data_IF_066506968796
#
_entry.id   IF_066506968796
#
_cell.length_a   1.000
_cell.length_b   1.000
_cell.length_c   1.000
_cell.angle_alpha   90.00
_cell.angle_beta   90.00
_cell.angle_gamma   90.00
#
_symmetry.space_group_name_H-M   'P 1'
#
loop_
_entity.id
_entity.type
_entity.pdbx_description
1 polymer ?
#
# COMPACT_ATOMS: atom_id res chain seq x y z
N UNK A 1 16.37 -15.66 -2.48
CA UNK A 1 16.17 -17.10 -2.16
C UNK A 1 17.35 -17.12 -1.09
N UNK A 2 17.25 -16.85 0.52
CA UNK A 2 18.33 -17.47 1.63
C UNK A 2 19.05 -18.88 1.26
N UNK A 3 20.17 -18.86 1.21
CA UNK A 3 20.99 -20.10 0.78
C UNK A 3 20.85 -21.27 1.92
N UNK A 4 20.39 -21.02 2.86
CA UNK A 4 19.74 -21.93 4.00
C UNK A 4 18.05 -22.55 3.72
N UNK A 5 17.67 -21.72 2.83
CA UNK A 5 16.41 -22.44 2.51
C UNK A 5 16.29 -23.05 1.15
N UNK A 6 17.84 -22.74 0.51
CA UNK A 6 17.98 -23.80 -0.70
C UNK A 6 18.43 -25.10 -0.37
N UNK A 7 19.57 -25.00 0.91
CA UNK A 7 19.87 -26.05 1.01
C UNK A 7 19.41 -27.10 1.92
N UNK A 8 17.85 -26.55 2.59
CA UNK A 8 17.37 -27.03 3.10
C UNK A 8 15.90 -28.02 2.65
N UNK A 9 15.62 -27.03 1.46
CA UNK A 9 15.28 -27.75 0.06
C UNK A 9 15.78 -29.00 -0.26
N UNK A 10 16.72 -28.78 -1.16
CA UNK A 10 17.57 -29.51 -1.41
C UNK A 10 17.28 -31.16 -0.16
N UNK A 11 18.04 -30.83 0.40
CA UNK A 11 18.32 -31.84 1.69
C UNK A 11 16.67 -32.30 2.38
N UNK A 12 15.75 -31.83 2.44
CA UNK A 12 14.53 -32.50 2.47
C UNK A 12 13.77 -33.44 1.18
N UNK A 13 14.07 -32.75 0.05
CA UNK A 13 13.76 -33.69 -1.11
C UNK A 13 14.37 -34.88 -1.32
N UNK A 14 15.31 -34.52 -1.14
CA UNK A 14 16.28 -36.05 -1.16
C UNK A 14 16.30 -37.15 -0.14
N UNK A 15 16.34 -36.70 1.21
CA UNK A 15 15.52 -37.89 2.07
C UNK A 15 13.97 -38.63 1.72
N UNK A 16 13.18 -37.34 1.72
CA UNK A 16 11.55 -37.58 0.99
C UNK A 16 11.82 -38.55 0.15
N UNK A 17 12.35 -39.00 -0.98
CA UNK A 17 12.96 -39.48 -2.08
C UNK A 17 13.43 -41.03 -1.57
N UNK A 18 14.67 -41.05 -0.73
CA UNK A 18 15.02 -42.21 0.20
C UNK A 18 14.31 -43.11 0.95
N UNK A 19 13.32 -42.16 1.33
CA UNK A 19 12.23 -43.45 2.07
C UNK A 19 11.69 -43.96 1.07
N UNK A 20 11.18 -43.55 -0.05
CA UNK A 20 10.38 -45.04 -0.89
C UNK A 20 11.00 -46.16 -1.02
N UNK A 21 12.32 -46.56 -1.05
CA UNK A 21 12.53 -48.29 -0.61
C UNK A 21 12.28 -48.63 0.42
N UNK A 22 12.90 -47.76 1.93
CA UNK A 22 12.15 -48.65 2.62
C UNK A 22 10.92 -48.62 3.00
N UNK A 23 10.05 -47.89 2.43
CA UNK A 23 8.31 -47.99 2.53
C UNK A 23 7.98 -49.25 1.74
N UNK A 24 8.52 -49.47 0.50
CA UNK A 24 8.36 -50.66 -0.03
C UNK A 24 8.34 -51.93 0.52
N UNK A 25 9.74 -52.03 0.80
CA UNK A 25 10.00 -53.02 1.93
C UNK A 25 9.11 -53.45 3.14
N UNK A 26 8.90 -51.82 3.65
CA UNK A 26 7.51 -52.63 4.75
C UNK A 26 6.65 -53.04 4.05
N UNK A 27 5.85 -52.80 3.21
CA UNK A 27 4.84 -52.98 2.36
C UNK A 27 5.05 -54.82 1.97
N UNK A 28 6.10 -54.83 1.39
CA UNK A 28 6.20 -56.16 1.09
C UNK A 28 6.19 -57.30 2.23
N UNK A 29 7.05 -56.86 3.09
CA UNK A 29 7.43 -57.42 4.63
C UNK A 29 5.71 -57.86 5.25
N UNK A 30 4.95 -56.35 5.35
CA UNK A 30 3.88 -56.83 5.49
C UNK A 30 3.18 -58.13 5.30
N UNK A 31 2.95 -57.69 3.86
CA UNK A 31 2.27 -59.17 3.13
C UNK A 31 2.56 -60.35 3.57
N UNK A 32 3.85 -60.41 3.76
CA UNK A 32 4.84 -62.18 3.88
C UNK A 32 4.41 -62.06 5.46
N UNK A 33 3.75 -61.21 6.05
CA UNK A 33 4.07 -61.62 7.99
C UNK A 33 4.80 -61.40 8.33
N UNK A 34 6.19 -60.76 7.23
CA UNK A 34 7.80 -60.98 8.22
C UNK A 34 8.06 -59.57 8.75
N UNK A 35 7.21 -59.62 10.45
CA UNK A 35 7.87 -58.40 11.46
C UNK A 35 8.84 -57.94 11.61
N UNK A 36 10.12 -58.91 11.15
CA UNK A 36 11.20 -58.41 12.10
C UNK A 36 12.04 -57.38 10.09
N UNK A 37 11.49 -58.02 9.14
CA UNK A 37 11.77 -57.29 7.82
C UNK A 37 11.37 -55.47 7.86
N UNK A 38 10.04 -55.61 8.36
CA UNK A 38 9.06 -54.41 8.04
C UNK A 38 9.47 -53.65 9.60
N UNK A 39 10.06 -54.10 10.55
CA UNK A 39 10.81 -53.23 11.74
C UNK A 39 11.95 -52.50 11.39
N UNK A 40 12.95 -53.74 10.51
CA UNK A 40 13.92 -52.99 10.34
C UNK A 40 13.92 -52.07 9.28
N UNK A 41 13.03 -52.18 8.29
CA UNK A 41 12.75 -51.43 7.26
C UNK A 41 12.51 -50.06 7.95
N UNK A 42 11.21 -50.22 8.93
CA UNK A 42 10.44 -48.64 9.45
C UNK A 42 11.71 -47.96 10.37
N UNK A 43 12.80 -48.77 11.01
CA UNK A 43 13.84 -47.99 11.78
C UNK A 43 14.45 -47.04 10.28
N UNK A 44 15.36 -47.63 8.96
CA UNK A 44 15.25 -46.72 8.01
C UNK A 44 14.26 -45.65 7.61
N UNK A 45 13.32 -46.02 7.70
CA UNK A 45 12.25 -44.97 7.13
C UNK A 45 12.67 -43.65 8.33
N UNK A 46 12.47 -43.76 9.52
CA UNK A 46 12.53 -43.29 10.67
C UNK A 46 13.69 -42.01 10.82
N UNK A 47 15.21 -42.68 10.34
CA UNK A 47 16.24 -42.22 10.37
C UNK A 47 16.28 -41.17 8.97
N UNK A 48 15.68 -41.62 8.42
CA UNK A 48 15.51 -40.85 6.62
C UNK A 48 14.30 -39.63 7.13
N UNK A 49 13.39 -39.60 7.54
CA UNK A 49 12.66 -38.79 8.15
C UNK A 49 12.79 -37.43 9.26
N UNK A 50 14.09 -38.41 10.00
CA UNK A 50 14.31 -37.28 10.82
C UNK A 50 15.30 -36.10 10.28
N UNK A 51 16.79 -36.77 9.07
CA UNK A 51 17.38 -36.35 8.48
C UNK A 51 16.43 -34.84 7.76
N UNK A 52 14.81 -35.31 6.62
CA UNK A 52 14.01 -34.58 6.13
C UNK A 52 13.90 -33.66 7.61
N UNK A 53 13.49 -33.85 8.99
CA UNK A 53 13.00 -32.92 9.89
C UNK A 53 14.04 -31.63 9.87
N UNK A 54 15.03 -32.25 9.86
CA UNK A 54 16.60 -31.25 10.24
C UNK A 54 16.86 -30.25 9.01
N UNK A 55 16.42 -30.58 7.75
CA UNK A 55 16.73 -29.82 6.84
C UNK A 55 15.43 -28.72 6.61
N UNK A 56 14.11 -29.09 7.10
CA UNK A 56 12.73 -28.38 7.22
C UNK A 56 13.11 -27.49 8.37
N UNK A 57 13.90 -27.71 9.43
CA UNK A 57 14.60 -26.39 10.36
C UNK A 57 15.24 -25.49 9.80
N UNK A 58 16.45 -26.47 8.53
CA UNK A 58 17.12 -25.01 7.92
C UNK A 58 16.30 -24.59 6.91
N UNK A 59 15.18 -24.87 6.33
CA UNK A 59 14.08 -23.97 5.49
C UNK A 59 13.72 -22.93 6.24
N UNK A 60 13.19 -23.37 7.33
CA UNK A 60 12.56 -22.40 8.67
C UNK A 60 13.58 -20.97 8.42
N UNK A 61 14.92 -21.38 9.81
CA UNK A 61 15.81 -20.72 9.51
C UNK A 61 16.07 -19.45 8.27
N UNK A 62 16.38 -20.22 7.07
CA UNK A 62 16.58 -18.97 6.01
C UNK A 62 15.32 -17.99 5.41
N UNK A 63 14.02 -18.88 5.57
CA UNK A 63 13.13 -18.05 5.07
C UNK A 63 12.98 -17.02 6.30
N UNK A 64 13.18 -16.80 7.49
CA UNK A 64 13.09 -16.03 8.81
C UNK A 64 14.54 -15.07 8.24
N UNK A 65 15.24 -15.48 7.84
CA UNK A 65 16.14 -14.48 7.61
C UNK A 65 16.08 -13.72 6.57
N UNK A 66 15.60 -14.46 5.46
CA UNK A 66 14.95 -13.70 4.12
C UNK A 66 13.96 -12.79 4.87
N UNK A 67 13.19 -13.14 5.06
CA UNK A 67 12.24 -11.92 5.89
C UNK A 67 12.26 -10.62 6.78
N UNK A 68 13.05 -10.95 7.57
CA UNK A 68 14.04 -10.02 8.32
C UNK A 68 14.45 -8.67 7.27
N UNK A 69 15.44 -9.96 6.83
CA UNK A 69 16.20 -8.48 5.26
C UNK A 69 15.32 -7.75 4.61
N UNK A 70 14.20 -8.71 3.94
CA UNK A 70 13.23 -7.75 3.63
C UNK A 70 12.74 -6.66 4.13
N UNK A 71 12.33 -7.05 5.51
CA UNK A 71 11.77 -5.96 6.41
C UNK A 71 12.72 -4.24 7.05
N UNK A 72 14.17 -5.11 6.60
CA UNK A 72 15.36 -4.13 6.77
C UNK A 72 14.99 -2.80 5.78
N UNK A 73 14.97 -4.11 4.47
CA UNK A 73 15.28 -3.06 3.33
C UNK A 73 14.43 -2.35 3.00
N UNK A 74 13.31 -2.43 3.22
CA UNK A 74 11.61 -1.76 3.13
C UNK A 74 11.48 -0.82 3.97
N UNK A 75 11.96 -0.74 5.59
CA UNK A 75 12.11 0.51 6.34
C UNK A 75 13.37 1.04 5.71
N UNK A 76 14.74 1.01 4.97
CA UNK A 76 15.51 1.80 4.99
C UNK A 76 14.76 2.09 3.53
N UNK A 77 14.25 1.92 2.70
CA UNK A 77 13.68 2.47 1.39
C UNK A 77 12.44 3.64 1.69
N UNK A 78 11.60 3.15 2.88
CA UNK A 78 10.75 4.29 3.32
C UNK A 78 11.12 5.31 4.13
N UNK A 79 12.53 5.36 4.70
CA UNK A 79 13.08 6.33 5.99
C UNK A 79 13.54 7.26 4.52
N UNK A 80 14.45 6.92 3.58
CA UNK A 80 15.03 7.36 2.59
C UNK A 80 14.01 8.30 1.73
N UNK A 81 12.77 7.91 1.53
CA UNK A 81 11.26 8.26 1.06
C UNK A 81 11.17 9.67 1.75
N UNK A 82 11.32 9.04 2.86
CA UNK A 82 10.61 10.21 3.85
C UNK A 82 11.85 11.39 3.82
N UNK A 83 12.72 11.05 4.31
CA UNK A 83 14.02 12.30 3.95
C UNK A 83 14.04 12.79 2.88
N UNK A 84 13.75 12.29 1.52
CA UNK A 84 14.06 12.80 0.46
C UNK A 84 12.70 13.68 0.63
N UNK A 85 11.39 13.49 0.87
CA UNK A 85 10.09 13.88 1.01
C UNK A 85 10.41 15.40 1.63
N UNK A 86 11.09 15.05 2.74
CA UNK A 86 11.31 16.43 3.70
C UNK A 86 12.44 17.44 3.27
N UNK A 87 13.23 17.06 2.78
CA UNK A 87 14.47 17.57 1.94
C UNK A 87 14.04 18.60 0.53
N UNK A 88 12.87 18.05 0.00
CA UNK A 88 12.17 18.61 -1.02
C UNK A 88 11.11 19.41 -0.51
N UNK A 89 10.38 19.63 0.40
CA UNK A 89 9.72 19.98 1.40
C UNK A 89 10.46 21.55 2.08
N UNK A 90 11.91 21.34 2.88
CA UNK A 90 12.01 22.57 2.98
C UNK A 90 12.96 23.24 2.18
N UNK A 91 13.21 22.82 0.68
CA UNK A 91 13.81 23.52 -0.60
C UNK A 91 12.59 24.47 -1.03
N UNK A 92 11.44 24.16 -1.32
CA UNK A 92 10.36 24.39 -1.58
C UNK A 92 10.07 25.58 -0.67
N UNK A 93 9.99 25.78 0.51
CA UNK A 93 10.02 26.41 1.55
C UNK A 93 10.97 27.69 1.91
N UNK A 94 11.85 27.74 1.58
CA UNK A 94 13.09 28.04 1.34
C UNK A 94 12.75 28.90 -0.08
N UNK A 95 12.58 28.73 -1.13
CA UNK A 95 11.73 29.33 -1.98
C UNK A 95 11.11 30.41 -2.36
N UNK A 96 10.12 30.01 -1.42
CA UNK A 96 8.58 30.74 -1.34
C UNK A 96 9.35 31.87 0.50
N UNK A 97 10.05 31.23 0.97
CA UNK A 97 10.78 32.61 2.19
C UNK A 97 11.28 33.75 1.22
N UNK A 98 12.20 33.33 0.32
CA UNK A 98 12.90 33.81 -0.48
C UNK A 98 11.97 35.01 -1.43
N UNK A 99 11.05 34.19 -1.90
CA UNK A 99 10.32 34.70 -2.91
C UNK A 99 9.28 36.13 -2.26
N UNK A 100 9.15 35.69 -0.96
CA UNK A 100 8.48 36.60 -0.16
C UNK A 100 9.31 37.85 0.53
N UNK A 101 10.74 37.33 0.39
CA UNK A 101 11.16 38.67 0.83
C UNK A 101 11.69 39.85 -0.69
N UNK A 102 11.36 38.76 -1.98
CA UNK A 102 11.47 39.85 -2.66
C UNK A 102 10.13 40.47 -3.28
N UNK A 103 10.35 41.88 -4.07
CA UNK A 103 8.96 42.71 -4.54
C UNK A 103 8.00 42.04 -4.46
N UNK A 104 7.26 41.92 -3.52
CA UNK A 104 6.04 41.14 -3.58
C UNK A 104 4.67 42.30 -4.12
N UNK A 105 4.30 41.90 -4.71
CA UNK A 105 2.95 43.30 -5.19
C UNK A 105 1.88 42.90 -4.38
N UNK A 106 2.19 44.31 -3.45
CA UNK A 106 1.13 44.46 -1.85
C UNK A 106 0.26 44.88 -2.69
N UNK A 107 -1.20 44.03 -2.80
CA UNK A 107 -2.27 44.77 -3.72
C UNK A 107 -3.00 45.48 -1.66
N UNK A 108 -3.49 46.99 -1.40
CA UNK A 108 -3.87 47.81 -0.55
C UNK A 108 -5.67 47.33 -1.10
N UNK A 109 -6.37 47.28 -0.22
CA UNK A 109 -7.77 47.33 -0.61
C UNK A 109 -7.94 48.68 -0.33
N UNK A 110 -8.66 49.70 -1.41
CA UNK A 110 -8.12 50.88 -0.93
C UNK A 110 -9.49 51.31 -0.17
N UNK A 111 -9.95 52.27 0.81
CA UNK A 111 -10.08 52.75 1.69
C UNK A 111 -12.06 52.43 1.46
N UNK A 112 -12.76 52.75 0.49
CA UNK A 112 -14.38 52.06 -0.15
C UNK A 112 -14.34 51.05 0.03
N UNK A 113 -13.08 49.92 -0.63
CA UNK A 113 -13.23 47.86 -0.09
C UNK A 113 -13.54 47.86 1.39
N UNK A 114 -12.19 48.64 2.14
CA UNK A 114 -12.57 48.36 3.44
C UNK A 114 -14.01 48.82 4.06
N UNK A 115 -14.99 49.45 3.68
CA UNK A 115 -16.03 49.66 4.40
C UNK A 115 -16.82 48.60 4.15
N UNK A 116 -16.98 47.87 2.54
CA UNK A 116 -17.54 46.94 2.30
C UNK A 116 -17.33 45.31 3.08
N UNK A 117 -15.48 45.62 3.38
CA UNK A 117 -15.52 44.44 4.03
C UNK A 117 -15.36 44.16 6.34
N UNK A 118 -15.54 45.37 6.25
CA UNK A 118 -16.17 46.02 7.57
C UNK A 118 -17.82 45.77 7.72
N UNK A 119 -18.61 45.52 7.25
CA UNK A 119 -20.32 45.36 7.07
C UNK A 119 -20.24 43.59 6.94
N UNK A 120 -19.60 43.00 6.34
CA UNK A 120 -19.52 41.41 6.55
C UNK A 120 -18.70 40.90 7.74
N UNK A 121 -17.82 41.35 8.56
CA UNK A 121 -16.94 41.05 9.46
C UNK A 121 -17.84 41.01 11.02
N UNK A 122 -19.06 41.26 11.04
CA UNK A 122 -19.92 40.86 12.02
C UNK A 122 -20.60 39.88 12.43
N UNK A 123 -20.36 39.04 11.44
CA UNK A 123 -21.17 37.35 11.20
C UNK A 123 -20.21 36.70 10.68
N UNK A 124 -18.77 36.12 12.09
CA UNK A 124 -17.85 35.31 11.83
C UNK A 124 -17.17 35.02 13.34
N UNK A 125 -18.52 35.15 14.37
CA UNK A 125 -17.82 34.13 15.79
C UNK A 125 -18.98 33.09 15.94
N UNK A 126 -18.59 32.09 14.94
CA UNK A 126 -19.15 30.65 15.92
C UNK A 126 -18.13 29.55 14.77
N UNK A 127 -17.57 28.76 15.31
CA UNK A 127 -16.89 27.77 14.55
C UNK A 127 -18.30 26.60 13.91
N UNK A 128 -17.69 25.60 13.18
CA UNK A 128 -18.38 24.51 12.35
C UNK A 128 -19.34 24.63 11.47
N UNK A 129 -18.41 24.06 10.61
CA UNK A 129 -18.62 23.27 9.10
C UNK A 129 -19.95 23.48 8.17
N UNK A 130 -19.60 23.97 7.02
CA UNK A 130 -20.83 23.30 5.47
C UNK A 130 -21.24 24.40 5.17
N UNK A 131 -21.85 24.42 4.57
CA UNK A 131 -22.86 24.38 3.59
C UNK A 131 -23.19 26.57 3.65
N UNK A 132 -22.83 27.25 2.78
CA UNK A 132 -24.22 28.45 2.08
C UNK A 132 -25.48 28.09 2.30
N UNK A 133 -25.96 28.95 3.08
CA UNK A 133 -27.19 29.65 2.20
C UNK A 133 -27.24 30.99 2.30
N UNK A 134 -27.32 31.84 1.15
CA UNK A 134 -28.69 32.01 0.23
C UNK A 134 -29.16 32.85 0.89
N UNK A 135 -28.39 34.34 0.16
CA UNK A 135 -29.46 35.12 -0.10
C UNK A 135 -30.27 35.99 -0.84
N UNK A 136 -31.26 35.62 -0.67
CA UNK A 136 -32.55 36.04 -1.36
C UNK A 136 -32.27 37.41 -2.59
N UNK A 137 -31.85 37.48 -3.20
CA UNK A 137 -32.38 38.80 -4.59
C UNK A 137 -32.63 37.89 -5.65
N UNK A 138 -33.96 38.59 -6.05
CA UNK A 138 -34.76 38.48 -7.22
C UNK A 138 -34.84 37.91 -8.17
N UNK A 139 -34.84 36.28 -8.46
CA UNK A 139 -34.77 35.20 -9.61
C UNK A 139 -34.94 36.18 -10.40
N UNK A 140 -33.53 36.25 -11.66
CA UNK A 140 -33.30 35.83 -12.92
C UNK A 140 -33.00 34.76 -13.61
N UNK A 141 -33.13 33.73 -13.59
CA UNK A 141 -32.97 32.14 -14.49
C UNK A 141 -31.68 32.80 -15.36
N UNK A 142 -30.47 32.87 -15.62
CA UNK A 142 -30.06 32.62 -16.66
C UNK A 142 -29.20 31.76 -16.78
N UNK A 143 -30.04 31.06 -17.52
CA UNK A 143 -29.16 29.47 -18.08
C UNK A 143 -27.85 29.89 -18.50
N UNK A 144 -26.74 29.40 -17.84
CA UNK A 144 -25.55 29.53 -18.39
C UNK A 144 -25.57 29.07 -19.98
N UNK A 145 -25.44 29.85 -21.17
CA UNK A 145 -25.54 29.91 -22.44
C UNK A 145 -23.88 29.11 -22.61
N UNK A 146 -23.81 27.95 -23.26
CA UNK A 146 -22.35 27.42 -23.41
C UNK A 146 -22.50 27.51 -25.46
N UNK A 147 -21.02 27.83 -25.63
CA UNK A 147 -21.21 28.64 -26.74
C UNK A 147 -20.37 27.66 -27.74
N UNK A 148 -20.42 27.17 -29.46
CA UNK A 148 -19.55 26.20 -29.82
C UNK A 148 -18.54 26.41 -30.18
N UNK A 149 -17.85 26.27 -31.30
CA UNK A 149 -16.17 26.58 -31.45
C UNK A 149 -16.38 27.77 -32.63
N UNK A 150 -17.88 27.85 -33.35
CA UNK A 150 -18.77 28.31 -34.50
C UNK A 150 -19.19 29.88 -33.42
N UNK A 151 -19.38 30.34 -32.47
CA UNK A 151 -19.90 30.68 -31.72
C UNK A 151 -21.22 30.53 -31.98
N UNK A 152 -21.81 30.03 -32.15
CA UNK A 152 -23.22 29.48 -31.79
C UNK A 152 -23.97 29.03 -30.04
N UNK A 153 -24.56 30.01 -29.59
CA UNK A 153 -25.24 29.16 -28.34
C UNK A 153 -26.28 28.20 -28.47
N UNK A 154 -25.24 26.80 -27.70
CA UNK A 154 -26.01 25.82 -27.41
C UNK A 154 -26.88 25.62 -26.18
N UNK A 155 -28.05 25.09 -26.26
CA UNK A 155 -28.78 24.77 -24.81
C UNK A 155 -27.98 23.61 -23.83
N UNK A 156 -27.80 23.78 -23.15
CA UNK A 156 -27.51 22.71 -21.96
C UNK A 156 -28.68 21.52 -21.85
N UNK A 157 -28.36 20.24 -22.27
CA UNK A 157 -29.47 19.08 -22.08
C UNK A 157 -28.85 18.57 -20.67
N UNK A 158 -29.67 18.45 -19.77
CA UNK A 158 -29.52 18.08 -18.60
C UNK A 158 -29.86 16.98 -18.26
N UNK A 159 -29.21 15.59 -18.02
CA UNK A 159 -29.46 14.22 -17.78
C UNK A 159 -28.10 13.51 -18.37
N UNK A 160 -27.63 13.87 -17.10
CA UNK A 160 -27.26 11.47 -16.59
C UNK A 160 -26.82 11.99 -15.16
N UNK A 161 -28.17 11.46 -14.16
CA UNK A 161 -28.03 10.77 -13.33
C UNK A 161 -27.36 9.74 -12.61
N UNK A 162 -26.02 10.08 -12.19
CA UNK A 162 -24.89 9.18 -11.15
C UNK A 162 -25.45 8.22 -10.17
N UNK A 163 -25.79 7.17 -10.01
CA UNK A 163 -25.81 6.76 -8.56
C UNK A 163 -24.51 5.95 -7.95
N UNK A 164 -23.99 6.56 -6.80
CA UNK A 164 -23.21 5.67 -6.14
C UNK A 164 -24.34 4.93 -5.22
N UNK A 165 -24.20 4.32 -5.31
CA UNK A 165 -24.48 3.47 -3.56
C UNK A 165 -23.00 2.90 -2.86
N UNK A 166 -23.13 3.55 -1.58
CA UNK A 166 -22.64 3.21 -0.42
C UNK A 166 -22.86 1.60 0.25
#
# INVERSE_FOLDING_TARGET
MHTKTMEGLAGASMNMKMMNTPFRVCQEAERRGDTSVMERAMGYVGETADKAEDYQKKVEKGMKEEAKEAREKAKSEQENAVRKRKEERGEQEKRIAESRNGNTDTVSISENGKAILGDRSDLAQAGTVSNMPAETADAVKTEPVIYTKTGEAAKSESGTNISVSA
#
